data_IF_943331299759
#
_entry.id   IF_943331299759
#
_cell.length_a   1.000
_cell.length_b   1.000
_cell.length_c   1.000
_cell.angle_alpha   90.00
_cell.angle_beta   90.00
_cell.angle_gamma   90.00
#
_symmetry.space_group_name_H-M   'P 1'
#
loop_
_entity.id
_entity.type
_entity.pdbx_description
1 polymer ?
#
# COMPACT_ATOMS: atom_id res chain seq x y z
N UNK A 1 -12.44 -2.91 -7.13
CA UNK A 1 -11.77 -4.09 -6.24
C UNK A 1 -12.35 -3.89 -5.60
N UNK A 2 -13.29 -5.45 -4.31
CA UNK A 2 -13.79 -5.63 -3.36
C UNK A 2 -12.87 -5.10 -2.08
N UNK A 3 -11.35 -5.54 -2.39
CA UNK A 3 -10.34 -5.60 -1.22
C UNK A 3 -10.22 -3.96 -0.65
N UNK A 4 -10.21 -2.95 -2.02
CA UNK A 4 -9.87 -1.38 -2.02
C UNK A 4 -11.45 -1.28 -1.04
N UNK A 5 -12.52 -1.61 -1.17
CA UNK A 5 -13.91 -0.89 -0.60
C UNK A 5 -13.28 -1.71 0.43
N UNK A 6 -13.57 -2.95 0.68
CA UNK A 6 -13.29 -2.93 2.82
C UNK A 6 -12.32 -2.33 3.06
N UNK A 7 -11.05 -1.80 3.01
CA UNK A 7 -9.92 -1.13 3.15
C UNK A 7 -10.90 0.19 3.77
N UNK A 8 -11.09 1.20 2.66
CA UNK A 8 -11.85 2.13 2.37
C UNK A 8 -13.52 2.40 3.64
N UNK A 9 -13.96 0.99 4.16
CA UNK A 9 -15.16 0.90 4.82
C UNK A 9 -14.36 0.52 6.19
N UNK A 10 -12.87 -0.20 6.42
CA UNK A 10 -12.33 -0.13 7.80
C UNK A 10 -11.56 0.95 8.01
N UNK A 11 -11.09 1.57 7.48
CA UNK A 11 -10.69 3.15 7.65
C UNK A 11 -11.65 3.87 7.98
N UNK A 12 -12.81 4.22 7.84
CA UNK A 12 -14.24 4.69 8.08
C UNK A 12 -14.52 4.46 9.65
N UNK A 13 -14.44 3.59 9.45
CA UNK A 13 -15.16 2.73 10.64
C UNK A 13 -13.71 2.84 12.05
N UNK A 14 -12.59 2.99 11.72
CA UNK A 14 -11.71 2.94 12.13
C UNK A 14 -11.45 4.73 12.67
N UNK A 15 -12.58 5.80 12.34
CA UNK A 15 -12.64 7.06 13.09
C UNK A 15 -11.58 7.63 11.72
N UNK A 16 -10.68 7.30 10.82
CA UNK A 16 -9.74 7.97 9.75
C UNK A 16 -10.65 8.86 8.74
N UNK A 17 -10.46 9.57 8.67
CA UNK A 17 -10.97 10.88 7.79
C UNK A 17 -10.53 10.61 6.13
N UNK A 18 -11.21 9.27 5.61
CA UNK A 18 -11.39 9.37 4.13
C UNK A 18 -12.47 10.08 3.60
N UNK A 19 -11.77 11.22 2.66
CA UNK A 19 -13.03 11.97 1.66
C UNK A 19 -12.63 11.07 0.67
N UNK A 20 -13.58 10.62 -0.08
CA UNK A 20 -13.49 10.04 -1.13
C UNK A 20 -13.01 10.66 -2.60
N UNK A 21 -13.51 11.60 -2.29
CA UNK A 21 -13.23 13.26 -3.54
C UNK A 21 -11.86 13.58 -3.34
N UNK A 22 -10.66 13.41 -2.35
CA UNK A 22 -10.07 14.18 -2.50
C UNK A 22 -8.60 13.70 -2.02
N UNK A 23 -9.08 12.07 -1.51
CA UNK A 23 -7.39 11.70 -0.79
C UNK A 23 -6.96 10.39 -2.53
N UNK A 24 -7.38 10.59 -3.75
CA UNK A 24 -6.75 10.29 -4.39
C UNK A 24 -6.46 11.45 -5.93
N UNK A 25 -4.76 11.40 -5.60
CA UNK A 25 -4.58 12.52 -6.81
C UNK A 25 -3.98 11.39 -7.80
N UNK A 26 -4.42 11.87 -9.25
CA UNK A 26 -3.90 10.62 -9.98
C UNK A 26 -2.60 12.35 -11.20
N UNK A 27 -1.53 11.35 -11.03
CA UNK A 27 -0.46 12.55 -11.11
C UNK A 27 0.31 11.60 -12.73
N UNK A 28 1.10 12.54 -13.60
CA UNK A 28 2.06 11.88 -14.40
C UNK A 28 3.10 11.89 -13.30
N UNK A 29 4.06 10.70 -13.25
CA UNK A 29 5.38 10.86 -12.88
C UNK A 29 6.52 10.65 -13.40
N UNK A 30 7.48 10.85 -13.08
CA UNK A 30 8.80 10.52 -13.63
C UNK A 30 9.46 9.05 -12.65
N UNK A 31 10.14 8.22 -13.85
CA UNK A 31 10.65 6.93 -13.26
C UNK A 31 9.50 5.91 -13.40
N UNK A 32 10.23 4.81 -12.54
CA UNK A 32 9.43 3.48 -12.77
C UNK A 32 8.26 2.88 -11.51
N UNK A 33 7.94 4.34 -11.06
CA UNK A 33 6.94 4.66 -9.32
C UNK A 33 5.45 4.43 -9.69
N UNK A 34 4.95 3.83 -9.28
CA UNK A 34 2.79 3.29 -9.63
C UNK A 34 2.19 4.06 -8.63
N UNK A 35 3.00 4.52 -7.64
CA UNK A 35 2.01 5.10 -6.78
C UNK A 35 2.81 5.92 -5.56
N UNK A 36 2.29 6.25 -4.38
CA UNK A 36 2.70 6.76 -2.64
C UNK A 36 1.58 7.18 -1.86
N UNK A 37 2.20 7.28 -0.60
CA UNK A 37 1.23 7.67 0.13
C UNK A 37 2.31 9.02 1.00
N UNK A 38 1.62 10.20 0.67
CA UNK A 38 1.88 11.29 1.68
C UNK A 38 0.91 11.42 3.12
N UNK A 39 2.15 11.02 4.10
CA UNK A 39 1.43 11.18 5.05
C UNK A 39 1.53 12.41 5.77
N UNK A 40 1.87 13.65 5.21
CA UNK A 40 1.65 14.96 5.74
C UNK A 40 0.29 15.97 5.20
N UNK A 41 -0.34 15.10 4.17
CA UNK A 41 -1.72 15.50 3.25
C UNK A 41 -2.98 14.34 3.39
N UNK A 42 -2.19 13.06 3.93
CA UNK A 42 -2.98 11.98 4.29
C UNK A 42 -3.43 11.60 2.86
N UNK A 43 -2.59 12.15 1.41
CA UNK A 43 -2.87 11.46 0.07
C UNK A 43 -2.30 10.02 -0.49
N UNK A 44 -3.17 9.83 -1.34
CA UNK A 44 -2.87 8.82 -2.37
C UNK A 44 -2.61 8.85 -3.46
N UNK A 45 -1.44 9.12 -3.75
CA UNK A 45 -0.78 9.74 -5.27
C UNK A 45 -0.59 8.18 -5.98
N UNK A 46 -1.50 8.17 -7.53
CA UNK A 46 -1.18 7.15 -8.72
C UNK A 46 -1.12 7.65 -9.46
N UNK A 47 0.28 7.12 -10.19
CA UNK A 47 1.22 7.65 -11.30
C UNK A 47 0.40 6.59 -12.39
N UNK A 48 -0.32 7.29 -13.35
CA UNK A 48 -0.94 6.59 -14.28
C UNK A 48 -0.53 6.60 -15.23
N UNK A 49 0.47 6.85 -15.42
CA UNK A 49 1.30 6.70 -17.00
C UNK A 49 2.17 5.55 -16.64
N UNK A 50 1.91 4.80 -15.13
CA UNK A 50 3.11 3.82 -14.88
C UNK A 50 1.31 2.46 -14.47
N UNK A 51 0.76 3.11 -14.54
CA UNK A 51 -0.59 2.04 -14.41
C UNK A 51 -1.04 1.45 -15.51
N UNK A 52 -0.94 -0.09 -16.46
CA UNK A 52 -1.11 -0.72 -17.46
C UNK A 52 -2.19 -1.08 -17.70
N UNK A 53 -2.87 -1.77 -16.46
CA UNK A 53 -3.41 -2.56 -16.26
C UNK A 53 -4.37 -2.87 -14.79
N UNK A 54 -5.75 -3.28 -14.48
CA UNK A 54 -6.79 -2.42 -13.86
C UNK A 54 -5.44 -3.60 -12.50
N UNK A 55 -5.85 -4.83 -12.88
CA UNK A 55 -4.85 -5.94 -11.55
C UNK A 55 -3.46 -5.00 -10.98
N UNK A 56 -2.98 -4.20 -11.45
CA UNK A 56 -1.95 -3.50 -11.47
C UNK A 56 -2.26 -2.26 -10.20
N UNK A 57 -3.13 -1.69 -10.76
CA UNK A 57 -4.31 -0.37 -9.98
C UNK A 57 -4.50 -1.17 -8.90
N UNK A 58 -5.45 -2.48 -8.77
CA UNK A 58 -5.65 -2.90 -7.45
C UNK A 58 -4.68 -2.76 -6.29
N UNK A 59 -3.55 -3.84 -7.25
CA UNK A 59 -2.62 -3.46 -5.98
C UNK A 59 -2.13 -1.82 -5.12
N UNK A 60 -1.94 -1.56 -6.10
CA UNK A 60 -1.15 -0.04 -5.69
C UNK A 60 -2.04 0.33 -4.73
N UNK A 61 -3.59 0.89 -5.44
CA UNK A 61 -4.69 1.22 -4.55
C UNK A 61 -4.24 0.69 -3.58
N UNK A 62 -4.19 -0.55 -3.41
CA UNK A 62 -4.24 -1.21 -2.08
C UNK A 62 -3.23 -1.52 -0.91
N UNK A 63 -2.00 -1.17 -1.59
CA UNK A 63 -1.24 -1.06 -0.52
C UNK A 63 -0.97 0.45 -0.15
N UNK A 64 -1.27 1.69 -0.87
CA UNK A 64 -1.32 2.64 0.08
C UNK A 64 -2.58 2.96 0.54
N UNK A 65 -3.71 2.44 0.65
CA UNK A 65 -4.63 2.28 1.06
C UNK A 65 -4.32 1.80 3.04
N UNK A 66 -3.36 0.77 2.53
CA UNK A 66 -2.42 0.49 4.19
C UNK A 66 -1.58 1.40 4.73
N UNK A 67 -0.89 1.83 3.78
CA UNK A 67 -0.25 3.30 4.59
C UNK A 67 -0.86 4.23 5.32
N UNK A 68 -1.93 4.50 4.43
CA UNK A 68 -3.61 5.35 5.07
C UNK A 68 -4.27 5.24 6.12
N UNK A 69 -4.26 3.42 5.97
CA UNK A 69 -4.45 2.99 7.49
C UNK A 69 -3.74 2.95 8.70
N UNK A 70 -2.62 2.51 7.96
CA UNK A 70 -1.38 2.28 9.08
C UNK A 70 -1.26 4.06 9.81
N UNK A 71 -1.12 4.50 8.88
CA UNK A 71 -1.16 6.40 9.56
C UNK A 71 -1.89 7.00 10.61
N UNK A 72 -2.86 6.54 10.61
CA UNK A 72 -4.22 6.95 10.95
C UNK A 72 -4.56 6.19 12.44
N UNK A 73 -3.93 5.11 12.15
CA UNK A 73 -4.01 3.72 13.74
C UNK A 73 -3.08 3.64 14.36
N UNK A 74 -1.87 3.57 13.45
CA UNK A 74 -0.36 3.32 14.33
C UNK A 74 0.07 4.54 14.49
N UNK A 75 -0.56 5.42 14.15
CA UNK A 75 0.32 6.63 14.35
C UNK A 75 1.60 6.38 13.26
N UNK A 76 2.26 6.09 12.70
CA UNK A 76 3.86 5.76 11.79
C UNK A 76 4.34 6.77 11.35
N UNK A 77 5.65 6.43 12.14
CA UNK A 77 6.10 7.80 11.84
C UNK A 77 7.25 6.97 10.40
N UNK A 78 7.09 7.54 9.48
CA UNK A 78 7.40 7.32 8.07
C UNK A 78 8.90 7.61 8.35
N UNK A 79 9.39 8.66 8.53
CA UNK A 79 10.96 9.51 8.35
C UNK A 79 11.97 9.10 9.82
N UNK A 80 11.46 8.58 10.98
CA UNK A 80 12.71 8.98 11.86
C UNK A 80 12.35 7.49 12.66
N UNK A 81 11.20 6.36 12.42
CA UNK A 81 11.50 5.53 12.64
C UNK A 81 11.30 4.13 12.10
N UNK A 82 12.58 4.00 11.28
CA UNK A 82 12.42 2.78 10.33
C UNK A 82 12.03 1.75 10.76
N UNK A 83 11.73 1.11 11.51
CA UNK A 83 10.92 -0.09 12.63
C UNK A 83 9.55 0.10 11.80
N UNK A 84 8.96 1.01 12.53
CA UNK A 84 7.28 1.73 11.66
C UNK A 84 7.33 1.81 10.26
N UNK A 85 8.39 2.26 9.75
CA UNK A 85 8.16 2.24 8.20
C UNK A 85 8.01 0.55 7.30
N UNK A 86 9.47 -0.04 8.12
CA UNK A 86 9.22 -1.89 7.41
C UNK A 86 8.00 -2.13 7.85
N UNK A 87 7.58 -1.95 9.12
CA UNK A 87 6.54 -2.56 9.37
C UNK A 87 5.28 -2.66 8.50
N UNK A 88 4.81 -1.21 8.23
CA UNK A 88 4.03 -0.98 7.21
C UNK A 88 4.23 -1.28 5.83
N UNK A 89 5.62 -1.61 5.35
CA UNK A 89 6.08 -1.65 4.16
C UNK A 89 5.31 -3.82 3.55
N UNK A 90 5.84 -4.37 5.02
CA UNK A 90 5.51 -5.37 5.15
C UNK A 90 4.25 -6.03 4.94
N UNK A 91 3.23 -5.20 5.68
CA UNK A 91 2.21 -5.26 5.95
C UNK A 91 1.04 -4.70 4.35
N UNK A 92 1.59 -3.63 3.71
CA UNK A 92 1.26 -3.16 2.84
C UNK A 92 1.15 -4.09 1.84
N UNK A 93 2.43 -5.00 1.19
CA UNK A 93 3.74 -5.75 0.40
C UNK A 93 2.52 -7.53 0.83
N UNK A 94 2.28 -8.02 1.78
CA UNK A 94 1.46 -9.10 2.01
C UNK A 94 0.01 -8.90 1.75
N UNK A 95 -0.82 -7.79 2.34
CA UNK A 95 -2.03 -7.79 2.04
C UNK A 95 -2.84 -7.42 0.97
N UNK A 96 -1.50 -6.17 -0.14
CA UNK A 96 -2.13 -5.29 -1.28
C UNK A 96 -1.65 -6.77 -2.67
N UNK A 97 -0.76 -8.26 -1.88
CA UNK A 97 -0.73 -8.85 -3.09
C UNK A 97 0.51 -8.74 -4.07
N UNK A 98 0.97 -7.53 -3.61
CA UNK A 98 2.44 -6.92 -4.16
C UNK A 98 3.21 -8.28 -4.34
N UNK A 99 3.42 -9.23 -3.00
CA UNK A 99 4.33 -10.25 -3.23
C UNK A 99 3.59 -11.89 -3.29
N UNK A 100 2.11 -11.77 -3.85
CA UNK A 100 1.79 -12.71 -4.62
C UNK A 100 2.80 -13.52 -5.49
N UNK A 101 2.83 -15.03 -5.55
CA UNK A 101 3.59 -16.15 -6.38
C UNK A 101 4.00 -15.55 -7.67
N UNK A 102 2.63 -15.21 -8.36
CA UNK A 102 3.39 -14.68 -9.76
C UNK A 102 3.85 -13.60 -9.81
N UNK A 103 4.14 -12.33 -9.17
CA UNK A 103 4.71 -11.52 -9.03
C UNK A 103 5.96 -11.21 -9.33
N UNK A 104 6.21 -12.78 -7.96
CA UNK A 104 7.86 -13.00 -7.48
C UNK A 104 8.77 -14.17 -8.70
N UNK A 105 7.45 -14.92 -9.69
CA UNK A 105 8.39 -15.33 -10.69
C UNK A 105 8.13 -14.46 -11.57
N UNK A 106 7.52 -13.63 -12.33
CA UNK A 106 7.49 -12.36 -13.02
C UNK A 106 8.57 -11.40 -13.05
N UNK A 107 9.26 -11.31 -11.30
CA UNK A 107 11.00 -10.66 -11.08
C UNK A 107 11.97 -11.97 -10.93
N UNK A 108 12.00 -13.18 -11.45
CA UNK A 108 13.01 -14.23 -12.02
C UNK A 108 13.40 -14.25 -10.01
N UNK A 109 12.78 -13.72 -8.94
CA UNK A 109 13.55 -14.53 -7.94
C UNK A 109 13.12 -15.92 -7.27
N UNK A 110 13.57 -16.60 -8.07
CA UNK A 110 13.24 -17.95 -7.13
C UNK A 110 13.98 -18.02 -5.48
N UNK A 111 13.61 -17.84 -4.95
CA UNK A 111 13.92 -17.85 -3.43
C UNK A 111 12.77 -18.92 -2.64
N UNK A 112 12.58 -19.78 -2.52
CA UNK A 112 11.41 -20.31 -1.24
C UNK A 112 12.27 -20.41 -0.11
N UNK A 113 12.11 -19.62 0.29
CA UNK A 113 12.43 -19.76 1.73
C UNK A 113 11.26 -18.38 2.34
N UNK A 114 10.74 -18.80 3.13
CA UNK A 114 9.49 -18.26 3.57
C UNK A 114 8.37 -17.29 3.25
N UNK A 115 7.54 -16.98 1.86
CA UNK A 115 6.41 -16.62 1.76
C UNK A 115 5.38 -16.78 2.72
N UNK A 116 4.32 -15.89 3.44
CA UNK A 116 3.72 -15.67 4.41
C UNK A 116 4.67 -16.46 5.87
N UNK A 117 6.07 -15.96 6.49
CA UNK A 117 6.56 -16.10 7.88
C UNK A 117 5.89 -14.44 8.03
N UNK A 118 4.80 -14.71 8.58
CA UNK A 118 4.24 -13.63 10.07
C UNK A 118 5.30 -13.70 10.80
N UNK A 119 6.35 -13.15 10.99
CA UNK A 119 7.29 -12.82 12.34
C UNK A 119 6.21 -11.75 13.09
N UNK A 120 5.55 -12.28 13.90
CA UNK A 120 4.71 -11.92 15.17
C UNK A 120 6.32 -11.70 15.85
N UNK A 121 6.94 -10.23 16.26
CA UNK A 121 8.32 -10.01 17.16
C UNK A 121 7.16 -9.03 18.62
N UNK A 122 7.28 -9.48 19.50
CA UNK A 122 6.98 -9.09 20.63
C UNK A 122 7.79 -7.81 21.14
#
# INVERSE_FOLDING_TARGET
DPYARLLLEALKQSGCTVFNDRHFSCENCDGCVSGGFDAATSQIVLCQNNIRQQSHMNRVVTHELIHAFDHCRAHVDWFKNVKHLACSEIRAANLSGDCTLMNEIARFKFGLKGHHQVKIVD
#
